data_IF_942135435954
#
_entry.id   IF_942135435954
#
_cell.length_a   1.000
_cell.length_b   1.000
_cell.length_c   1.000
_cell.angle_alpha   90.00
_cell.angle_beta   90.00
_cell.angle_gamma   90.00
#
_symmetry.space_group_name_H-M   'P 1'
#
loop_
_entity.id
_entity.type
_entity.pdbx_description
1 polymer ?
#
# COMPACT_ATOMS: atom_id res chain seq x y z
N UNK A 1 -12.65 7.04 4.85
CA UNK A 1 -11.75 7.06 5.34
C UNK A 1 -12.74 7.38 6.95
N UNK A 2 -11.92 6.57 8.09
CA UNK A 2 -12.81 6.34 8.94
C UNK A 2 -12.63 7.56 9.96
N UNK A 3 -13.13 7.74 11.17
CA UNK A 3 -12.87 8.99 12.19
C UNK A 3 -11.14 9.27 12.63
N UNK A 4 -10.59 10.51 12.58
CA UNK A 4 -9.23 10.64 12.86
C UNK A 4 -8.48 10.01 11.78
N UNK A 5 -8.81 9.65 10.76
CA UNK A 5 -7.95 9.60 9.82
C UNK A 5 -7.31 10.96 9.10
N UNK A 6 -6.20 10.48 8.57
CA UNK A 6 -5.23 12.26 7.84
C UNK A 6 -4.73 11.39 6.97
N UNK A 7 -4.68 12.00 6.05
CA UNK A 7 -3.59 12.12 4.62
C UNK A 7 -3.50 13.68 4.22
N UNK A 8 -2.35 14.03 4.86
CA UNK A 8 -2.52 15.56 5.07
C UNK A 8 -1.73 16.37 3.70
N UNK A 9 -0.32 15.36 3.29
CA UNK A 9 0.29 15.77 1.96
C UNK A 9 0.60 15.44 0.60
N UNK A 10 -0.15 15.62 -0.03
CA UNK A 10 0.60 14.75 -1.55
C UNK A 10 0.04 13.64 -1.22
N UNK A 11 -0.64 13.01 -0.73
CA UNK A 11 -1.49 11.72 -1.27
C UNK A 11 -2.08 11.48 -2.10
N UNK A 12 -1.55 9.99 -2.29
CA UNK A 12 -2.76 9.17 -3.43
C UNK A 12 -3.60 8.30 -3.19
N UNK A 13 -5.05 8.35 -2.69
CA UNK A 13 -5.41 7.32 -2.05
C UNK A 13 -6.54 6.90 -3.52
N UNK A 14 -6.66 5.68 -3.73
CA UNK A 14 -6.91 4.88 -4.64
C UNK A 14 -8.40 3.75 -4.54
N UNK A 15 -9.16 3.54 -4.09
CA UNK A 15 -10.12 2.68 -3.83
C UNK A 15 -9.25 1.86 -2.86
N UNK A 16 -9.40 2.80 -1.77
CA UNK A 16 -8.74 2.04 -0.26
C UNK A 16 -9.78 2.66 0.46
N UNK A 17 -9.68 1.65 1.59
CA UNK A 17 -10.18 1.75 3.11
C UNK A 17 -9.24 2.08 4.08
N UNK A 18 -9.58 3.29 5.32
CA UNK A 18 -8.57 3.99 6.41
C UNK A 18 -9.41 3.60 7.17
N UNK A 19 -8.87 2.96 7.82
CA UNK A 19 -9.15 2.66 9.47
C UNK A 19 -9.31 4.13 10.39
N UNK A 20 -9.77 3.98 11.42
CA UNK A 20 -9.59 5.29 12.24
C UNK A 20 -8.37 5.56 13.12
N UNK A 21 -7.92 6.61 12.90
CA UNK A 21 -6.55 6.80 13.28
C UNK A 21 -5.46 6.77 12.35
N UNK A 22 -5.57 6.33 11.33
CA UNK A 22 -4.36 6.01 10.49
C UNK A 22 -3.88 7.60 9.92
N UNK A 23 -2.51 7.56 9.04
CA UNK A 23 -1.72 8.54 9.22
C UNK A 23 -1.03 8.37 8.13
N UNK A 24 -1.43 9.29 6.95
CA UNK A 24 -0.45 8.68 5.82
C UNK A 24 0.50 9.50 6.17
N UNK A 25 2.08 9.60 6.07
CA UNK A 25 3.03 10.29 5.35
C UNK A 25 2.74 10.98 4.31
N UNK A 26 3.59 12.49 4.30
CA UNK A 26 3.77 13.10 2.97
C UNK A 26 3.92 11.95 1.79
N UNK A 27 3.52 12.10 0.66
CA UNK A 27 3.78 11.30 -0.64
C UNK A 27 3.13 9.96 -0.43
N UNK A 28 2.62 9.34 0.32
CA UNK A 28 2.42 7.96 0.46
C UNK A 28 1.35 8.17 -0.72
N UNK A 29 1.42 6.51 -1.27
CA UNK A 29 0.99 6.47 -1.98
C UNK A 29 -0.28 5.32 -2.32
N UNK A 30 -1.29 5.11 -2.69
CA UNK A 30 -2.04 3.89 -2.42
C UNK A 30 -2.97 3.19 -3.29
N UNK A 31 -1.18 2.93 -4.64
CA UNK A 31 -1.61 2.69 -5.68
C UNK A 31 -3.40 1.51 -6.00
N UNK A 32 -3.96 1.85 -6.92
CA UNK A 32 -5.19 1.29 -7.06
C UNK A 32 -5.33 -0.05 -8.38
N UNK A 33 -4.44 0.37 -9.84
CA UNK A 33 -4.14 -0.53 -10.41
C UNK A 33 -2.83 -0.97 -10.52
N UNK A 34 -2.80 -2.14 -10.88
CA UNK A 34 -1.78 -3.29 -11.16
C UNK A 34 -0.94 -2.54 -12.06
N UNK A 35 0.21 -2.61 -12.07
CA UNK A 35 1.12 -1.70 -13.53
C UNK A 35 1.57 -3.07 -14.75
N UNK A 36 0.96 -4.16 -14.53
CA UNK A 36 1.24 -5.13 -15.37
C UNK A 36 -0.48 -5.57 -15.89
N UNK A 37 -1.56 -4.73 -15.37
CA UNK A 37 -2.77 -4.94 -15.45
C UNK A 37 -3.20 -4.71 -17.28
N UNK A 38 -3.36 -5.38 -17.73
CA UNK A 38 -3.61 -5.44 -19.30
C UNK A 38 -5.22 -6.12 -19.61
N UNK A 39 -5.81 -5.08 -20.43
CA UNK A 39 -7.36 -5.07 -20.61
C UNK A 39 -7.62 -6.43 -21.68
N UNK A 40 -8.27 -6.89 -21.48
CA UNK A 40 -8.43 -7.89 -22.32
C UNK A 40 -9.13 -7.00 -24.10
N UNK A 41 -8.67 -7.87 -25.06
CA UNK A 41 -9.27 -6.91 -26.20
C UNK A 41 -10.19 -7.44 -26.68
N UNK A 42 -10.83 -8.84 -26.41
CA UNK A 42 -12.14 -9.21 -26.53
C UNK A 42 -13.49 -8.67 -25.65
N UNK A 43 -13.13 -8.62 -24.53
CA UNK A 43 -14.18 -8.04 -23.17
C UNK A 43 -13.64 -6.58 -22.55
N UNK A 44 -12.62 -6.20 -23.07
CA UNK A 44 -12.48 -4.88 -22.64
C UNK A 44 -12.24 -4.70 -21.28
N UNK A 45 -11.93 -5.78 -20.31
CA UNK A 45 -12.41 -6.13 -19.00
C UNK A 45 -10.73 -6.56 -18.79
N UNK A 46 -9.83 -5.92 -17.21
CA UNK A 46 -8.95 -6.17 -16.53
C UNK A 46 -8.91 -7.78 -15.70
N UNK A 47 -8.27 -8.25 -15.70
CA UNK A 47 -8.43 -9.45 -14.75
C UNK A 47 -8.30 -9.03 -13.19
N UNK A 48 -9.23 -9.22 -12.45
CA UNK A 48 -9.08 -9.15 -11.15
C UNK A 48 -8.07 -9.42 -10.22
N UNK A 49 -7.98 -8.49 -8.66
CA UNK A 49 -7.09 -8.90 -8.41
C UNK A 49 -7.10 -10.12 -7.14
N UNK A 50 -6.35 -10.91 -7.21
CA UNK A 50 -5.73 -11.60 -5.98
C UNK A 50 -5.33 -11.44 -4.81
N UNK A 51 -5.76 -11.97 -3.79
CA UNK A 51 -4.72 -11.63 -2.18
C UNK A 51 -4.89 -12.96 -1.42
N UNK A 52 -3.45 -13.17 -1.29
CA UNK A 52 -3.08 -14.45 -0.34
C UNK A 52 -2.88 -13.97 1.27
N UNK A 53 -3.82 -14.89 1.47
CA UNK A 53 -4.07 -14.49 3.70
C UNK A 53 -3.83 -15.69 4.01
N UNK A 54 -2.66 -16.05 5.10
CA UNK A 54 -2.47 -17.20 5.80
C UNK A 54 -2.66 -18.05 4.35
N UNK A 55 -1.71 -17.98 3.57
CA UNK A 55 -2.05 -19.60 2.86
C UNK A 55 -2.92 -19.59 1.42
N UNK A 56 -3.87 -19.41 2.07
CA UNK A 56 -5.41 -19.16 1.27
C UNK A 56 -5.28 -18.21 0.07
N UNK A 57 -5.60 -18.18 -1.06
CA UNK A 57 -6.06 -17.10 -1.82
C UNK A 57 -7.37 -16.87 -1.98
N UNK A 58 -7.60 -15.62 -2.33
CA UNK A 58 -9.05 -14.52 -2.25
C UNK A 58 -8.92 -13.78 -3.62
N UNK A 59 -9.79 -14.04 -4.46
CA UNK A 59 -10.30 -13.23 -5.77
C UNK A 59 -11.19 -12.21 -5.14
N UNK A 60 -10.89 -10.81 -5.09
CA UNK A 60 -11.58 -9.54 -4.45
C UNK A 60 -12.64 -9.56 -5.93
N UNK A 61 -12.37 -9.65 -7.01
CA UNK A 61 -13.77 -9.46 -8.07
C UNK A 61 -13.43 -7.72 -8.49
N UNK A 62 -12.60 -7.34 -7.79
CA UNK A 62 -12.19 -6.41 -8.59
C UNK A 62 -10.44 -6.29 -9.26
N UNK A 63 -10.73 -5.50 -10.42
CA UNK A 63 -9.48 -4.88 -11.38
C UNK A 63 -9.24 -3.77 -10.70
N UNK A 64 -9.66 -2.93 -9.53
CA UNK A 64 -8.64 -1.93 -9.26
C UNK A 64 -9.34 -2.13 -7.19
N UNK A 65 -8.45 -1.77 -6.83
CA UNK A 65 -8.08 -1.70 -5.34
C UNK A 65 -6.88 -1.37 -4.81
N UNK A 66 -7.41 -0.53 -4.27
CA UNK A 66 -5.66 -0.21 -3.07
C UNK A 66 -5.43 -0.63 -2.36
N UNK A 67 -5.49 0.08 -1.30
CA UNK A 67 -4.97 -0.58 0.60
C UNK A 67 -6.36 -0.99 1.36
N UNK A 68 -6.17 -1.53 2.03
CA UNK A 68 -7.12 -1.90 3.08
C UNK A 68 -6.26 -1.68 4.86
N UNK A 69 -6.17 -0.42 5.23
CA UNK A 69 -5.86 -0.17 6.17
C UNK A 69 -6.17 -0.17 7.86
N UNK A 70 -6.05 -1.26 8.59
CA UNK A 70 -6.37 -1.08 9.97
C UNK A 70 -6.26 0.08 10.91
N UNK A 71 -6.91 0.50 11.90
CA UNK A 71 -6.69 1.24 12.94
C UNK A 71 -5.45 1.13 13.12
N UNK A 72 -5.16 2.68 13.50
CA UNK A 72 -4.01 3.66 13.78
C UNK A 72 -3.08 2.88 12.93
N UNK A 73 -2.73 2.38 11.35
CA UNK A 73 -1.65 2.32 10.95
C UNK A 73 -1.41 3.56 10.71
N UNK A 74 0.28 3.76 10.61
CA UNK A 74 0.84 4.70 9.97
C UNK A 74 2.18 4.49 8.78
N UNK A 75 1.79 5.55 7.90
CA UNK A 75 3.12 5.90 6.35
C UNK A 75 3.87 6.26 7.08
N UNK A 76 5.27 6.21 6.89
CA UNK A 76 6.44 7.36 6.35
C UNK A 76 5.88 7.94 5.09
N UNK A 77 6.52 8.99 5.14
CA UNK A 77 7.03 9.72 3.56
C UNK A 77 7.56 8.80 2.17
N UNK A 78 6.83 8.79 1.22
CA UNK A 78 6.92 8.40 -0.08
C UNK A 78 6.77 6.92 -0.08
N UNK A 79 6.32 6.49 1.16
CA UNK A 79 6.25 4.70 1.13
C UNK A 79 4.70 4.40 -0.64
N UNK A 80 4.93 3.50 -0.79
CA UNK A 80 4.50 2.89 -1.79
C UNK A 80 3.69 1.48 -1.25
N UNK A 81 2.06 1.41 -1.32
CA UNK A 81 1.45 0.24 -1.10
C UNK A 81 0.71 0.06 -2.79
N UNK A 82 1.02 -1.27 -3.12
CA UNK A 82 1.01 -1.95 -4.30
C UNK A 82 -0.60 -2.56 -4.25
N UNK A 83 -1.10 -2.50 -4.97
CA UNK A 83 -2.65 -2.79 -5.29
C UNK A 83 -3.23 -4.09 -4.84
N UNK A 84 -3.81 -3.82 -3.15
CA UNK A 84 -4.20 -5.38 -2.19
C UNK A 84 -3.47 -5.14 -1.35
N UNK A 85 -2.62 -4.98 -0.60
CA UNK A 85 -2.23 -4.65 0.59
C UNK A 85 -2.98 -4.45 1.58
N UNK A 86 -3.31 -5.72 2.63
CA UNK A 86 -4.21 -5.08 3.56
C UNK A 86 -3.05 -5.42 5.29
N UNK A 87 -2.97 -3.87 5.68
CA UNK A 87 -2.28 -3.77 6.98
C UNK A 87 -3.06 -3.95 7.83
N UNK A 88 -2.93 -4.55 8.68
CA UNK A 88 -3.51 -4.58 10.00
C UNK A 88 -3.58 -3.76 10.89
N UNK A 89 -4.01 -3.32 11.78
CA UNK A 89 -3.70 -2.50 13.14
C UNK A 89 -2.50 -2.24 13.53
N UNK A 90 -2.39 -1.29 14.13
CA UNK A 90 -1.63 -0.87 14.93
C UNK A 90 0.17 -0.97 14.15
N UNK A 91 -0.12 -0.90 13.27
CA UNK A 91 1.38 -1.49 12.24
C UNK A 91 1.75 -0.14 11.92
N UNK A 92 2.98 0.39 11.48
CA UNK A 92 3.96 0.75 11.03
C UNK A 92 4.57 0.64 9.80
N UNK A 93 4.50 1.70 8.84
CA UNK A 93 5.37 1.25 7.44
C UNK A 93 6.47 2.27 7.24
N UNK A 94 7.69 2.24 7.35
CA UNK A 94 8.50 3.41 7.05
C UNK A 94 8.72 4.14 5.39
N UNK A 95 8.97 5.15 5.83
CA UNK A 95 9.73 6.02 4.62
C UNK A 95 10.47 5.38 3.47
N UNK A 96 9.64 5.08 2.36
CA UNK A 96 10.44 4.80 1.08
C UNK A 96 10.04 3.62 0.79
N UNK A 97 9.51 2.61 1.54
CA UNK A 97 8.96 1.14 1.44
C UNK A 97 7.78 1.04 0.37
N UNK A 98 8.17 0.07 -0.48
CA UNK A 98 7.32 -0.25 -1.54
C UNK A 98 6.73 -1.95 -1.31
N UNK A 99 5.50 -1.91 -1.10
CA UNK A 99 4.98 -2.60 -0.23
C UNK A 99 4.22 -3.42 -1.35
N UNK A 100 4.63 -5.00 -1.85
CA UNK A 100 4.07 -5.75 -2.63
C UNK A 100 2.36 -6.03 -1.83
N UNK A 101 1.39 -6.54 -2.81
CA UNK A 101 -0.16 -6.74 -2.58
C UNK A 101 0.08 -8.32 -1.56
N UNK A 102 -0.73 -8.23 0.03
CA UNK A 102 -0.64 -9.49 0.64
C UNK A 102 -1.02 -8.68 1.83
N UNK A 103 -1.38 -9.38 3.20
CA UNK A 103 -1.62 -9.28 4.10
C UNK A 103 -0.05 -9.02 5.25
N UNK A 104 -0.36 -8.14 5.95
CA UNK A 104 0.53 -7.39 6.95
C UNK A 104 0.36 -8.01 8.22
N UNK A 105 0.58 -8.18 9.49
CA UNK A 105 0.02 -8.89 10.70
C UNK A 105 -0.16 -7.22 11.77
N UNK A 106 -0.76 -7.58 12.57
CA UNK A 106 -1.39 -6.28 13.37
C UNK A 106 0.17 -6.37 14.23
N UNK A 107 0.44 -4.78 14.78
CA UNK A 107 1.63 -4.49 16.01
C UNK A 107 3.30 -4.70 15.31
N UNK A 108 3.15 -5.10 13.76
CA UNK A 108 4.86 -4.84 13.24
C UNK A 108 5.13 -3.42 12.57
N UNK A 109 6.49 -3.40 12.43
CA UNK A 109 7.26 -2.33 11.83
C UNK A 109 7.76 -2.80 10.30
N UNK A 110 6.97 -2.55 9.51
CA UNK A 110 7.77 -2.77 7.76
C UNK A 110 8.55 -1.52 7.46
N UNK A 111 9.71 -1.89 7.61
CA UNK A 111 11.39 -1.47 6.96
C UNK A 111 11.88 -1.81 5.95
N UNK A 112 12.37 -0.82 5.43
CA UNK A 112 13.86 -1.01 4.41
C UNK A 112 14.51 -1.32 4.85
N UNK A 113 15.69 -2.32 4.53
CA UNK A 113 16.74 -2.41 4.91
C UNK A 113 17.58 -1.59 3.30
N UNK A 114 18.52 -1.00 3.94
CA UNK A 114 19.19 0.09 2.97
C UNK A 114 20.49 0.32 3.28
N UNK A 115 21.74 0.32 2.35
CA UNK A 115 22.59 0.30 2.28
C UNK A 115 23.11 1.84 1.45
N UNK A 116 23.48 2.77 2.21
CA UNK A 116 24.35 3.92 1.96
C UNK A 116 25.96 3.92 1.35
N UNK A 117 26.33 4.06 0.30
CA UNK A 117 27.41 4.09 0.23
C UNK A 117 28.00 5.79 0.38
N UNK A 118 28.73 6.19 1.26
CA UNK A 118 28.95 7.41 0.72
C UNK A 118 30.74 7.54 0.29
N UNK A 119 30.86 8.45 -0.98
CA UNK A 119 32.20 8.17 -1.89
C UNK A 119 32.50 10.01 -1.65
N UNK A 120 33.82 9.81 -1.92
CA UNK A 120 34.44 11.46 -2.31
C UNK A 120 33.66 11.74 -3.89
N UNK A 121 33.21 13.12 -3.86
CA UNK A 121 33.22 13.84 -4.87
C UNK A 121 34.50 14.09 -5.77
N UNK A 122 34.26 13.97 -6.96
CA UNK A 122 35.66 14.20 -7.98
C UNK A 122 35.05 15.30 -8.80
N UNK A 123 35.91 16.32 -8.80
CA UNK A 123 35.70 17.51 -9.21
C UNK A 123 35.99 17.49 -10.40
#
# INVERSE_FOLDING_TARGET
MLPYAHAPHFNYIGDSILGSNVNLGAGTKLSNLTVSSIKNILTGKRPSIKITIKGKEYDTGLAKLGAILGDSVQTGCNSVLNPGCLISENSLVYANVSLRKGYYPPNHIIKLRQEIEIVEKNN
#
